data_IF_893597343167
#
_entry.id   IF_893597343167
#
_cell.length_a   1.000
_cell.length_b   1.000
_cell.length_c   1.000
_cell.angle_alpha   90.00
_cell.angle_beta   90.00
_cell.angle_gamma   90.00
#
_symmetry.space_group_name_H-M   'P 1'
#
loop_
_entity.id
_entity.type
_entity.pdbx_description
1 polymer ?
#
# COMPACT_ATOMS: atom_id res chain seq x y z
N UNK A 1 19.14 -4.56 -4.01
CA UNK A 1 18.15 -5.36 -3.18
C UNK A 1 18.21 -6.50 -2.95
N UNK A 2 19.04 -7.54 -1.48
CA UNK A 2 19.41 -9.31 -1.37
C UNK A 2 17.63 -10.17 -1.76
N UNK A 3 17.59 -11.19 -2.28
CA UNK A 3 16.66 -11.83 -2.33
C UNK A 3 15.88 -11.84 -1.65
N UNK A 4 15.93 -11.92 -0.18
CA UNK A 4 15.15 -12.00 1.33
C UNK A 4 14.02 -11.24 0.61
N UNK A 5 14.37 -9.91 0.31
CA UNK A 5 13.44 -9.01 0.09
C UNK A 5 12.82 -9.09 -1.01
N UNK A 6 12.28 -9.64 -1.69
CA UNK A 6 11.78 -9.91 -3.39
C UNK A 6 10.60 -10.26 -2.58
N UNK A 7 10.60 -11.10 -1.89
CA UNK A 7 9.09 -11.73 -1.55
C UNK A 7 8.25 -11.29 -0.24
N UNK A 8 8.92 -10.15 -0.23
CA UNK A 8 8.37 -9.57 1.08
C UNK A 8 7.83 -8.02 0.42
N UNK A 9 8.34 -8.15 -0.66
CA UNK A 9 7.79 -6.08 -1.49
C UNK A 9 7.80 -6.73 -2.51
N UNK A 10 6.33 -5.74 -3.42
CA UNK A 10 6.38 -5.51 -4.75
C UNK A 10 6.38 -3.95 -5.04
N UNK A 11 7.27 -3.81 -5.92
CA UNK A 11 7.25 -2.13 -6.19
C UNK A 11 5.93 -2.25 -7.44
N UNK A 12 5.29 -0.73 -7.90
CA UNK A 12 4.63 -0.89 -8.83
C UNK A 12 5.01 -1.18 -10.17
N UNK A 13 4.32 -1.91 -11.37
CA UNK A 13 4.84 -2.54 -12.11
C UNK A 13 4.10 -1.35 -13.12
N UNK A 14 5.06 -1.41 -14.42
CA UNK A 14 4.97 -1.05 -15.50
C UNK A 14 5.14 -1.70 -16.61
N UNK A 15 4.41 -1.57 -17.91
CA UNK A 15 4.69 -2.09 -18.81
C UNK A 15 5.81 -1.15 -20.06
N UNK A 16 6.48 -1.62 -20.42
CA UNK A 16 7.86 -0.64 -21.20
C UNK A 16 7.22 -1.09 -22.60
N UNK A 17 6.80 -1.75 -22.78
CA UNK A 17 6.42 -1.87 -24.13
C UNK A 17 5.09 -0.82 -24.43
N UNK A 18 4.30 -0.76 -23.55
CA UNK A 18 2.97 0.17 -23.73
C UNK A 18 2.47 1.07 -23.40
N UNK A 19 3.62 1.10 -22.18
CA UNK A 19 3.18 2.16 -21.50
C UNK A 19 4.72 3.14 -20.86
N UNK A 20 4.31 4.98 -20.73
CA UNK A 20 5.21 5.59 -20.61
C UNK A 20 4.94 6.31 -18.99
N UNK A 21 5.30 5.87 -18.34
CA UNK A 21 4.85 6.51 -17.10
C UNK A 21 6.02 7.67 -16.45
N UNK A 22 5.64 8.56 -15.89
CA UNK A 22 5.93 10.02 -15.85
C UNK A 22 6.34 9.55 -14.20
N UNK A 23 6.87 8.72 -13.67
CA UNK A 23 7.41 8.35 -12.61
C UNK A 23 7.24 9.25 -11.48
N UNK A 24 5.83 9.65 -11.48
CA UNK A 24 5.82 10.92 -10.13
C UNK A 24 5.92 10.29 -8.45
N UNK A 25 5.22 8.63 -8.52
CA UNK A 25 5.42 8.26 -7.39
C UNK A 25 6.13 7.13 -7.38
N UNK A 26 6.59 6.44 -6.20
CA UNK A 26 7.10 5.04 -5.95
C UNK A 26 6.33 4.56 -5.23
N UNK A 27 5.31 3.33 -5.44
CA UNK A 27 4.34 2.70 -4.69
C UNK A 27 5.56 1.41 -4.61
N UNK A 28 4.70 0.92 -3.22
CA UNK A 28 4.93 -0.99 -2.78
C UNK A 28 4.37 -1.51 -2.44
N UNK A 29 3.65 -2.63 -2.56
CA UNK A 29 3.27 -3.38 -1.83
C UNK A 29 3.78 -4.54 -1.16
N UNK A 30 3.38 -4.45 -0.05
CA UNK A 30 3.70 -5.86 1.32
C UNK A 30 3.32 -6.76 0.66
N UNK A 31 3.80 -8.27 0.15
CA UNK A 31 3.25 -9.25 0.31
C UNK A 31 1.93 -9.92 1.24
N UNK A 32 1.07 -10.56 0.92
CA UNK A 32 -0.24 -10.67 1.72
C UNK A 32 0.42 -11.85 3.12
N UNK A 33 1.50 -12.47 2.64
CA UNK A 33 2.39 -13.31 3.73
C UNK A 33 3.29 -12.71 4.75
N UNK A 34 3.70 -11.85 3.90
CA UNK A 34 4.49 -10.52 5.10
C UNK A 34 4.11 -9.58 6.02
N UNK A 35 2.33 -9.60 5.66
CA UNK A 35 1.53 -8.79 6.18
C UNK A 35 1.73 -8.52 7.89
N UNK A 36 1.78 -8.21 9.13
CA UNK A 36 1.56 -8.07 10.11
C UNK A 36 0.16 -7.50 9.98
N UNK A 37 -0.90 -8.37 11.07
CA UNK A 37 -2.08 -7.60 11.87
C UNK A 37 -1.73 -6.10 11.86
N UNK A 38 -2.68 -5.67 11.48
CA UNK A 38 -3.04 -4.05 11.38
C UNK A 38 -4.52 -3.86 11.64
N UNK A 39 -5.17 -3.06 11.96
CA UNK A 39 -6.92 -2.38 11.51
C UNK A 39 -6.81 -0.94 11.20
N UNK A 40 -6.63 -0.43 10.18
CA UNK A 40 -7.32 0.70 9.62
C UNK A 40 -8.68 1.87 10.35
N UNK A 41 -8.14 2.48 11.44
CA UNK A 41 -9.50 3.20 12.22
C UNK A 41 -9.70 4.16 10.96
N UNK A 42 -10.57 4.94 11.23
CA UNK A 42 -10.86 6.33 10.60
C UNK A 42 -10.01 7.82 11.81
N UNK A 43 -9.73 7.23 12.81
CA UNK A 43 -8.99 7.75 13.97
C UNK A 43 -7.30 7.42 14.26
N UNK A 44 -7.46 6.32 14.21
CA UNK A 44 -5.93 6.09 14.20
C UNK A 44 -5.80 4.54 13.73
N UNK A 45 -4.59 4.15 13.08
CA UNK A 45 -4.32 2.52 12.36
C UNK A 45 -3.51 1.82 13.87
N UNK A 46 -4.09 0.64 14.24
CA UNK A 46 -3.23 0.08 15.38
C UNK A 46 -2.86 -1.34 14.16
N UNK A 47 -1.38 -1.33 14.88
CA UNK A 47 -0.94 -2.99 14.32
C UNK A 47 0.15 -3.60 15.60
N UNK A 48 0.08 -4.96 15.44
CA UNK A 48 0.49 -5.77 16.06
C UNK A 48 2.11 -5.81 15.52
N UNK A 49 3.39 -5.94 15.94
CA UNK A 49 4.39 -5.78 15.00
C UNK A 49 4.71 -7.90 15.35
N UNK A 50 5.09 -8.55 13.84
CA UNK A 50 5.59 -9.58 14.19
C UNK A 50 6.73 -9.81 13.34
N UNK A 51 7.81 -10.53 14.02
CA UNK A 51 9.35 -10.71 13.55
C UNK A 51 9.08 -11.29 11.45
N UNK A 52 9.37 -10.87 10.83
CA UNK A 52 9.46 -10.94 9.71
C UNK A 52 8.89 -10.48 8.97
N UNK A 53 7.25 -9.56 9.69
CA UNK A 53 6.16 -9.02 8.44
C UNK A 53 6.11 -7.44 9.38
N UNK A 54 5.87 -7.17 8.33
CA UNK A 54 5.41 -5.24 8.54
C UNK A 54 3.90 -4.82 8.07
N UNK A 55 3.57 -3.59 8.29
CA UNK A 55 2.18 -3.31 7.56
C UNK A 55 2.73 -1.93 6.62
N UNK A 56 1.97 -1.52 6.31
CA UNK A 56 1.78 0.17 5.93
C UNK A 56 2.09 1.09 7.26
N UNK A 57 1.65 1.01 8.01
CA UNK A 57 1.08 2.00 9.25
C UNK A 57 2.77 1.89 9.70
N UNK A 58 3.23 0.74 10.08
CA UNK A 58 4.92 0.67 10.86
C UNK A 58 5.62 1.30 10.24
N UNK A 59 5.97 0.80 8.58
CA UNK A 59 6.71 1.59 8.06
C UNK A 59 6.76 3.10 7.95
N UNK A 60 5.47 3.60 7.78
CA UNK A 60 5.01 4.90 7.46
C UNK A 60 5.83 5.80 9.40
N UNK A 61 5.41 4.89 10.14
CA UNK A 61 5.77 5.67 11.28
C UNK A 61 7.06 5.36 11.83
N UNK A 62 8.09 4.64 11.32
CA UNK A 62 9.44 4.03 11.21
C UNK A 62 9.88 4.87 10.34
N UNK A 63 9.58 5.38 8.85
CA UNK A 63 9.95 6.30 8.36
C UNK A 63 10.17 7.75 8.95
N UNK A 64 9.24 8.37 9.34
CA UNK A 64 8.78 9.74 10.25
C UNK A 64 10.08 9.43 11.27
N UNK A 65 10.12 8.80 11.83
CA UNK A 65 11.17 8.47 12.97
C UNK A 65 12.49 9.06 12.47
N UNK A 66 12.98 8.86 11.16
CA UNK A 66 13.88 9.14 10.50
C UNK A 66 13.66 10.33 9.81
N UNK A 67 12.93 11.06 9.98
CA UNK A 67 12.41 12.47 9.08
C UNK A 67 12.64 12.42 7.26
N UNK A 68 12.29 11.05 6.93
CA UNK A 68 11.21 10.27 5.92
C UNK A 68 9.93 10.37 5.77
N UNK A 69 9.55 10.87 4.73
CA UNK A 69 7.86 10.89 4.73
C UNK A 69 7.42 9.91 3.80
N UNK A 70 6.84 9.27 4.34
CA UNK A 70 6.17 8.01 2.86
C UNK A 70 4.75 8.40 3.12
N UNK A 71 3.73 7.80 2.55
CA UNK A 71 2.44 8.50 2.36
C UNK A 71 1.25 6.78 2.30
N UNK A 72 0.67 7.04 3.00
CA UNK A 72 -0.47 5.71 2.46
C UNK A 72 -1.06 6.07 1.07
N UNK A 73 -1.04 4.54 0.16
CA UNK A 73 -2.05 4.59 -1.36
C UNK A 73 -3.39 5.25 -0.62
N UNK A 74 -4.07 5.99 -1.82
CA UNK A 74 -5.12 6.56 -1.81
C UNK A 74 -6.48 5.40 -1.54
N UNK A 75 -7.13 5.70 -0.34
CA UNK A 75 -8.00 4.86 0.57
C UNK A 75 -9.38 4.95 -1.15
N UNK A 76 -9.75 4.18 -1.99
CA UNK A 76 -10.99 3.96 -2.47
C UNK A 76 -11.74 4.66 -2.52
N UNK A 77 -12.53 5.47 -3.15
CA UNK A 77 -13.85 6.02 -3.59
C UNK A 77 -15.00 5.60 -3.13
N UNK A 78 -15.41 4.22 -3.21
CA UNK A 78 -16.38 3.46 -2.72
C UNK A 78 -16.32 2.94 -1.30
N UNK A 79 -14.90 3.35 -0.72
CA UNK A 79 -14.63 3.22 0.52
C UNK A 79 -15.00 5.08 1.23
N UNK A 80 -14.95 5.77 0.87
CA UNK A 80 -15.03 7.19 1.38
C UNK A 80 -16.72 7.33 1.68
N UNK A 81 -16.88 7.76 2.91
CA UNK A 81 -18.17 7.76 4.10
C UNK A 81 -19.13 8.37 2.81
N UNK A 82 -18.81 9.47 2.41
CA UNK A 82 -19.95 10.17 1.41
C UNK A 82 -20.77 8.90 0.05
N UNK A 83 -19.49 8.09 -0.01
CA UNK A 83 -19.80 7.48 -1.05
C UNK A 83 -20.15 5.94 -0.89
N UNK A 84 -20.33 5.56 0.25
CA UNK A 84 -20.29 3.97 0.68
C UNK A 84 -22.10 3.67 0.21
N UNK A 85 -22.84 4.49 0.17
CA UNK A 85 -24.23 4.24 -0.61
C UNK A 85 -24.47 4.29 -1.80
N UNK A 86 -23.22 4.41 -2.57
CA UNK A 86 -23.11 4.50 -4.12
C UNK A 86 -23.21 2.67 -4.35
N UNK A 87 -23.54 2.74 -5.46
CA UNK A 87 -23.70 1.07 -6.31
C UNK A 87 -21.88 0.82 -6.82
N UNK A 88 -21.57 -0.30 -6.09
CA UNK A 88 -20.38 -0.45 -6.87
C UNK A 88 -20.27 -1.54 -8.04
N UNK A 89 -19.89 -1.55 -9.11
CA UNK A 89 -19.79 -2.27 -10.38
C UNK A 89 -18.78 -2.71 -10.79
N UNK A 90 -19.02 -3.99 -10.98
CA UNK A 90 -17.60 -4.50 -10.97
C UNK A 90 -17.49 -4.86 -12.78
N UNK A 91 -16.49 -5.95 -12.73
CA UNK A 91 -16.06 -6.23 -14.08
C UNK A 91 -17.07 -7.32 -14.84
N UNK A 92 -17.73 -8.40 -14.00
CA UNK A 92 -19.25 -9.41 -14.26
C UNK A 92 -20.17 -8.25 -14.59
N UNK A 93 -20.20 -7.03 -13.77
CA UNK A 93 -21.90 -6.50 -14.68
C UNK A 93 -22.79 -6.44 -13.21
N UNK A 94 -22.72 -7.71 -12.51
CA UNK A 94 -23.70 -7.77 -11.29
C UNK A 94 -22.86 -7.73 -10.39
N UNK A 95 -22.23 -7.10 -9.71
CA UNK A 95 -21.47 -6.47 -8.27
C UNK A 95 -21.72 -5.17 -8.19
N UNK A 96 -23.26 -5.36 -7.81
CA UNK A 96 -23.62 -3.99 -6.98
C UNK A 96 -23.26 -4.00 -6.05
N UNK A 97 -22.69 -3.29 -5.01
CA UNK A 97 -22.91 -2.98 -3.49
C UNK A 97 -24.30 -2.28 -3.22
N UNK A 98 -25.41 -2.93 -2.63
CA UNK A 98 -26.51 -2.85 -2.18
C UNK A 98 -26.31 -2.02 -0.79
N UNK A 99 -25.30 -2.24 -0.33
CA UNK A 99 -25.27 -1.38 1.22
C UNK A 99 -23.57 -1.29 1.05
N UNK A 100 -23.39 -0.23 2.15
CA UNK A 100 -22.16 0.13 2.35
C UNK A 100 -20.57 -1.24 1.84
N UNK A 101 -20.31 -0.43 0.74
CA UNK A 101 -19.28 -1.11 -0.02
C UNK A 101 -19.17 -2.81 0.05
N UNK A 102 -20.42 -3.33 0.28
CA UNK A 102 -20.26 -4.72 0.18
C UNK A 102 -20.23 -4.98 -1.88
N UNK A 103 -19.17 -5.91 -2.20
CA UNK A 103 -18.79 -6.33 -3.06
C UNK A 103 -19.58 -8.08 -2.77
N UNK A 104 -21.16 -8.09 -3.92
CA UNK A 104 -21.75 -9.19 -4.26
C UNK A 104 -20.93 -9.71 -5.04
N UNK A 105 -20.91 -11.01 -4.89
CA UNK A 105 -20.90 -11.89 -5.96
C UNK A 105 -18.53 -12.26 -6.01
N UNK A 106 -17.58 -12.50 -4.91
CA UNK A 106 -16.89 -13.14 -4.92
C UNK A 106 -15.75 -12.33 -5.70
N UNK A 107 -16.14 -11.04 -6.22
CA UNK A 107 -15.23 -10.48 -6.71
C UNK A 107 -14.49 -9.97 -5.72
N UNK A 108 -13.02 -9.78 -6.10
CA UNK A 108 -12.04 -9.37 -5.57
C UNK A 108 -11.63 -7.72 -5.59
N UNK A 109 -12.13 -6.86 -4.26
CA UNK A 109 -12.08 -5.69 -4.44
C UNK A 109 -10.04 -5.30 -4.47
N UNK A 110 -9.83 -4.86 -5.78
CA UNK A 110 -8.40 -5.03 -6.28
C UNK A 110 -8.23 -3.43 -5.40
N UNK A 111 -8.40 -2.31 -5.35
CA UNK A 111 -8.93 -1.23 -4.75
C UNK A 111 -8.20 -1.28 -3.43
N UNK A 112 -9.46 -1.75 -2.64
CA UNK A 112 -8.98 -2.20 -1.07
C UNK A 112 -7.63 -3.13 -0.74
N UNK A 113 -7.33 -3.66 -1.44
CA UNK A 113 -6.43 -4.86 -1.33
C UNK A 113 -4.94 -3.82 -1.30
N UNK A 114 -4.89 -3.16 -2.54
CA UNK A 114 -3.59 -2.44 -2.80
C UNK A 114 -3.76 -0.94 -1.06
N UNK A 115 -5.08 -0.47 -1.12
CA UNK A 115 -4.95 0.43 0.05
C UNK A 115 -4.57 -0.41 1.19
N UNK A 116 -4.93 -1.18 1.88
CA UNK A 116 -4.54 -2.07 2.78
C UNK A 116 -3.12 -2.62 2.79
N UNK A 117 -2.29 -2.95 1.74
CA UNK A 117 -0.93 -3.21 1.89
C UNK A 117 -0.10 -2.28 1.33
N UNK A 118 -0.52 -1.44 0.77
CA UNK A 118 -0.07 -0.15 -0.03
C UNK A 118 0.53 0.95 0.40
N UNK A 119 1.83 1.55 0.07
CA UNK A 119 2.12 2.66 0.53
C UNK A 119 3.07 3.45 -0.63
N UNK A 120 3.29 4.89 -0.57
CA UNK A 120 3.67 5.86 -1.54
C UNK A 120 5.39 6.01 -0.57
N UNK A 121 6.60 5.58 -1.25
CA UNK A 121 7.68 5.96 -0.81
C UNK A 121 8.07 6.93 -1.02
N UNK A 122 9.03 7.98 0.10
CA UNK A 122 9.19 9.62 -0.60
C UNK A 122 10.02 9.41 -2.13
N UNK A 123 9.99 10.49 -2.57
CA UNK A 123 10.35 10.34 -4.31
C UNK A 123 10.57 11.66 -4.65
N UNK A 124 11.29 12.29 -4.33
CA UNK A 124 11.73 13.48 -4.61
C UNK A 124 12.84 13.65 -5.77
N UNK A 125 12.84 13.53 -6.55
CA UNK A 125 14.26 14.04 -8.14
C UNK A 125 15.36 14.51 -7.53
N UNK A 126 15.30 15.01 -6.28
CA UNK A 126 16.55 15.73 -5.32
C UNK A 126 17.71 14.78 -4.66
N UNK A 127 16.71 13.65 -4.25
CA UNK A 127 17.05 12.52 -3.33
C UNK A 127 18.32 12.13 -3.84
N UNK A 128 19.32 11.97 -2.90
CA UNK A 128 20.87 11.25 -3.76
C UNK A 128 20.80 9.62 -3.37
N UNK A 129 21.86 8.75 -3.80
CA UNK A 129 21.69 7.48 -3.57
C UNK A 129 22.13 6.80 -2.38
N UNK A 130 22.63 7.60 -2.01
CA UNK A 130 22.94 7.48 -0.22
C UNK A 130 21.39 7.43 0.45
N UNK A 131 20.65 8.80 0.09
CA UNK A 131 19.21 9.10 1.28
C UNK A 131 18.24 7.90 0.40
N UNK A 132 18.65 7.27 -0.52
CA UNK A 132 17.69 6.15 -0.97
C UNK A 132 17.79 5.01 -0.48
N UNK A 133 19.15 4.57 -0.03
CA UNK A 133 19.66 3.85 0.21
C UNK A 133 19.59 3.67 1.59
N UNK A 134 19.25 4.54 2.62
CA UNK A 134 19.17 4.92 4.21
C UNK A 134 17.64 4.40 4.17
N UNK A 135 16.68 4.70 3.46
CA UNK A 135 15.13 4.45 3.04
C UNK A 135 15.07 3.12 2.66
N UNK A 136 15.78 2.58 2.22
CA UNK A 136 15.82 1.10 1.54
C UNK A 136 15.88 0.07 3.26
N UNK A 137 17.19 0.92 3.92
CA UNK A 137 17.29 0.00 5.54
C UNK A 137 16.27 0.17 6.14
N UNK A 138 16.12 1.48 6.49
CA UNK A 138 14.56 1.67 7.26
C UNK A 138 13.71 0.66 6.99
N UNK A 139 13.29 0.43 5.61
CA UNK A 139 12.19 -0.66 5.20
C UNK A 139 12.12 -2.03 5.39
N UNK A 140 13.86 -2.23 5.43
CA UNK A 140 14.22 -3.28 5.42
C UNK A 140 14.18 -3.63 6.96
N UNK A 141 14.73 -3.06 8.20
CA UNK A 141 14.34 -2.85 10.01
C UNK A 141 12.96 -3.50 9.68
N UNK A 142 11.86 -2.66 9.38
CA UNK A 142 10.74 -3.26 9.53
C UNK A 142 10.40 -5.08 9.35
N UNK A 143 11.31 -5.51 9.49
CA UNK A 143 10.81 -7.02 8.67
C UNK A 143 12.10 -8.19 9.31
N UNK A 144 12.67 -7.22 10.07
CA UNK A 144 13.51 -8.00 11.21
C UNK A 144 12.86 -8.33 12.35
#
# INVERSE_FOLDING_TARGET
ASDVYKRQVQMNPYDEKNSEPNFWLSCMLIDKDAMCQQVRGEQKALYISEPGKSCPTEILETLAKYNAEGRPIWKPMHEQPIFRMNPFITREGNGRAKTNAYIEGGSEDVGMDIFERGLCLPSDNKMTAEEQDQIIEIIKSCFM
#
